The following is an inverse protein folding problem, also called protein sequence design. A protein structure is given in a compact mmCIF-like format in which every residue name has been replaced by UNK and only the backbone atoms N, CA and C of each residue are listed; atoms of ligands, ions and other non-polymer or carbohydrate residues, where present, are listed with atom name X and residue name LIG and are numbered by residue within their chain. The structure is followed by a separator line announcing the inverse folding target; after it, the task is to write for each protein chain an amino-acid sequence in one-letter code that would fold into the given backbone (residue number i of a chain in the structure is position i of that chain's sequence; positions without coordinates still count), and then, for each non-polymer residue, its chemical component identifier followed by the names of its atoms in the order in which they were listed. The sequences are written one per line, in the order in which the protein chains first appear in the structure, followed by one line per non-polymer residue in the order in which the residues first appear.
data_IF_850170531554
#
_entry.id   IF_850170531554
#
_cell.length_a   1.000
_cell.length_b   1.000
_cell.length_c   1.000
_cell.angle_alpha   90.00
_cell.angle_beta   90.00
_cell.angle_gamma   90.00
#
_symmetry.space_group_name_H-M   'P 1'
#
loop_
_entity.id
_entity.type
_entity.pdbx_description
1 polymer ?
#
# COMPACT_ATOMS: atom_id res chain seq x y z
N UNK A 1 12.91 -70.84 1.66
CA UNK A 1 14.29 -71.87 1.73
C UNK A 1 15.39 -70.56 2.04
N UNK A 2 16.11 -71.27 3.26
CA UNK A 2 17.55 -71.02 3.33
C UNK A 2 18.08 -69.39 3.46
N UNK A 3 17.87 -68.66 4.89
CA UNK A 3 18.48 -69.25 5.57
C UNK A 3 19.80 -68.38 6.07
N UNK A 4 20.45 -67.76 6.76
CA UNK A 4 21.74 -67.99 7.89
C UNK A 4 22.58 -66.59 7.40
N UNK A 5 23.65 -66.01 8.02
CA UNK A 5 24.06 -65.87 9.12
C UNK A 5 24.73 -65.00 9.96
N UNK A 6 24.26 -64.29 10.95
CA UNK A 6 25.24 -63.57 12.40
C UNK A 6 26.71 -63.89 12.23
N UNK A 7 27.55 -62.83 12.36
CA UNK A 7 28.99 -62.80 12.86
C UNK A 7 29.18 -61.60 13.25
N UNK A 8 29.00 -60.50 14.40
CA UNK A 8 29.46 -60.57 15.90
C UNK A 8 31.53 -60.23 16.03
N UNK A 9 31.29 -59.23 16.61
CA UNK A 9 32.64 -58.55 17.10
C UNK A 9 33.71 -59.06 17.38
N UNK A 10 35.25 -58.19 17.57
CA UNK A 10 35.01 -58.21 18.70
C UNK A 10 36.01 -56.65 19.51
N UNK A 11 36.06 -56.82 20.50
CA UNK A 11 36.77 -56.01 21.44
C UNK A 11 38.16 -55.94 21.98
N UNK A 12 39.23 -54.80 21.89
CA UNK A 12 39.88 -55.01 22.96
C UNK A 12 40.67 -53.39 22.85
N UNK A 13 40.05 -52.84 24.39
CA UNK A 13 41.22 -52.49 25.44
C UNK A 13 42.88 -51.47 25.21
N UNK A 14 42.81 -50.25 24.86
CA UNK A 14 43.95 -50.24 26.01
C UNK A 14 43.85 -48.50 26.90
N UNK A 15 43.53 -48.23 28.36
CA UNK A 15 44.04 -47.34 28.69
C UNK A 15 45.34 -46.85 29.01
N UNK A 16 45.70 -45.66 28.74
CA UNK A 16 46.71 -45.07 29.59
C UNK A 16 47.31 -44.00 28.90
N UNK A 17 46.94 -42.48 29.44
CA UNK A 17 47.53 -41.52 30.63
C UNK A 17 46.57 -40.25 31.00
N UNK A 18 46.83 -40.09 31.83
CA UNK A 18 45.90 -39.00 32.54
C UNK A 18 47.76 -38.17 32.85
N UNK A 19 46.82 -36.82 32.54
CA UNK A 19 47.96 -35.77 33.75
C UNK A 19 48.47 -34.24 32.75
N UNK A 20 47.99 -33.26 33.27
CA UNK A 20 48.48 -31.90 33.05
C UNK A 20 47.73 -31.47 31.72
N UNK A 21 46.82 -30.32 31.66
CA UNK A 21 46.16 -30.01 30.75
C UNK A 21 44.71 -28.74 31.41
N UNK A 22 44.61 -28.95 32.69
CA UNK A 22 43.55 -28.45 33.41
C UNK A 22 44.11 -26.88 33.88
N UNK A 23 44.47 -25.95 33.41
CA UNK A 23 44.18 -24.20 33.42
C UNK A 23 44.63 -23.82 32.25
N UNK A 24 43.81 -23.74 31.36
CA UNK A 24 43.82 -22.46 30.40
C UNK A 24 42.55 -22.30 29.42
N UNK A 25 41.58 -23.16 30.13
CA UNK A 25 40.47 -22.81 29.24
C UNK A 25 39.40 -22.53 29.84
N UNK A 26 39.53 -21.78 30.89
CA UNK A 26 38.11 -21.13 31.66
C UNK A 26 38.11 -19.23 31.29
N UNK A 27 38.80 -19.10 30.02
CA UNK A 27 39.01 -17.71 30.19
C UNK A 27 38.58 -17.14 28.71
N UNK A 28 37.94 -17.86 28.24
CA UNK A 28 37.23 -18.27 26.67
C UNK A 28 35.75 -18.39 26.74
N UNK A 29 35.21 -18.77 27.56
CA UNK A 29 34.05 -19.23 27.32
C UNK A 29 32.81 -18.13 27.77
N UNK A 30 33.63 -16.80 28.51
CA UNK A 30 33.04 -15.87 28.94
C UNK A 30 32.73 -14.96 27.90
N UNK A 31 33.13 -14.92 26.54
CA UNK A 31 32.64 -14.02 25.69
C UNK A 31 31.96 -13.79 24.56
N UNK A 32 31.26 -15.35 24.96
CA UNK A 32 29.77 -15.75 23.55
C UNK A 32 28.37 -15.84 24.48
N UNK A 33 28.21 -15.67 25.74
CA UNK A 33 27.14 -14.77 26.11
C UNK A 33 26.74 -12.99 25.92
N UNK A 34 27.21 -12.62 24.84
CA UNK A 34 26.73 -11.71 24.04
C UNK A 34 25.12 -12.04 24.21
N UNK A 35 24.59 -11.82 25.17
CA UNK A 35 23.03 -11.38 25.01
C UNK A 35 21.89 -10.94 24.18
N UNK A 36 21.87 -11.88 23.10
CA UNK A 36 20.86 -11.24 21.41
C UNK A 36 19.87 -11.17 22.80
N UNK A 37 20.07 -9.41 23.16
CA UNK A 37 18.60 -8.60 23.36
C UNK A 37 17.66 -9.01 22.45
N UNK A 38 16.45 -9.91 22.67
CA UNK A 38 15.54 -9.62 21.54
C UNK A 38 15.30 -8.40 21.19
N UNK A 39 14.96 -8.23 19.54
CA UNK A 39 15.08 -6.84 19.42
C UNK A 39 14.09 -5.95 20.36
N UNK A 40 14.52 -5.41 20.55
CA UNK A 40 13.16 -4.53 21.31
C UNK A 40 12.19 -3.92 20.78
N UNK A 41 10.83 -4.41 20.84
CA UNK A 41 9.58 -4.38 20.27
C UNK A 41 9.44 -2.47 19.85
N UNK A 42 10.13 -2.74 18.66
CA UNK A 42 9.61 -0.80 18.83
C UNK A 42 8.48 -1.13 19.12
N UNK A 43 8.09 0.65 20.13
CA UNK A 43 6.99 0.76 19.94
C UNK A 43 6.03 1.04 18.79
N UNK A 44 4.62 0.19 18.44
CA UNK A 44 3.88 0.73 16.89
C UNK A 44 3.89 1.71 16.73
N UNK A 45 4.41 2.17 15.94
CA UNK A 45 4.60 3.23 15.15
C UNK A 45 2.86 3.77 15.12
N UNK A 46 2.69 4.67 15.60
CA UNK A 46 1.55 5.52 15.36
C UNK A 46 1.00 7.41 15.13
N UNK A 47 0.33 7.40 14.08
CA UNK A 47 0.16 9.08 14.22
C UNK A 47 -0.15 9.69 15.86
N UNK A 48 0.15 11.14 15.42
CA UNK A 48 -0.29 11.92 16.96
C UNK A 48 -2.24 11.70 16.71
N UNK A 49 -2.35 12.99 17.55
CA UNK A 49 -4.00 12.77 17.16
C UNK A 49 -4.13 13.65 15.55
N UNK A 50 -5.06 12.80 14.74
CA UNK A 50 -5.34 13.65 13.66
C UNK A 50 -6.22 15.09 13.50
N UNK A 51 -6.25 15.37 12.54
CA UNK A 51 -6.67 16.80 12.26
C UNK A 51 -7.55 16.69 10.94
N UNK A 52 -8.83 17.37 11.16
CA UNK A 52 -9.86 17.47 9.98
C UNK A 52 -10.11 18.72 9.22
N UNK A 53 -10.64 18.96 8.14
CA UNK A 53 -11.36 19.96 7.39
C UNK A 53 -11.94 19.46 6.87
N UNK A 54 -13.27 20.20 6.34
CA UNK A 54 -14.38 20.28 4.93
C UNK A 54 -13.80 20.90 4.27
N UNK A 55 -13.64 19.60 2.87
CA UNK A 55 -13.03 19.82 1.99
C UNK A 55 -14.21 18.87 0.71
N UNK A 56 -14.69 19.72 0.37
CA UNK A 56 -15.48 19.19 -0.87
C UNK A 56 -17.08 18.78 0.15
N UNK A 57 -17.44 17.40 -0.48
CA UNK A 57 -18.53 16.65 -0.01
C UNK A 57 -17.90 15.90 1.45
N UNK A 58 -16.73 16.34 1.42
CA UNK A 58 -15.93 15.46 2.74
C UNK A 58 -15.71 16.23 4.09
N UNK A 59 -15.59 15.63 5.18
CA UNK A 59 -14.75 16.25 6.32
C UNK A 59 -13.69 14.95 6.19
N UNK A 60 -12.82 15.82 6.47
CA UNK A 60 -11.64 14.61 5.54
C UNK A 60 -10.46 14.58 7.25
N UNK A 61 -10.47 13.24 7.87
CA UNK A 61 -9.07 13.06 8.74
C UNK A 61 -8.32 13.07 8.11
N UNK A 62 -6.95 13.09 9.15
CA UNK A 62 -5.95 13.17 8.43
C UNK A 62 -4.79 13.53 9.21
N UNK A 63 -3.53 12.59 9.15
CA UNK A 63 -2.44 12.74 9.65
C UNK A 63 -1.62 13.89 9.36
N UNK A 64 -0.69 14.88 9.99
CA UNK A 64 0.20 15.51 9.49
C UNK A 64 1.49 15.90 10.54
N UNK A 65 2.93 15.95 9.40
CA UNK A 65 4.04 16.43 9.94
C UNK A 65 4.89 16.74 9.67
N UNK A 66 5.66 17.49 10.09
CA UNK A 66 6.43 18.66 9.83
C UNK A 66 6.51 19.63 9.98
N UNK A 67 7.06 20.84 9.39
CA UNK A 67 6.83 22.17 9.61
C UNK A 67 5.12 22.42 8.56
N UNK A 68 4.66 23.20 8.94
CA UNK A 68 3.81 23.51 8.08
C UNK A 68 3.78 24.63 7.48
N UNK A 69 4.75 25.31 7.58
CA UNK A 69 5.10 25.95 5.88
C UNK A 69 6.11 25.47 4.64
N UNK A 70 6.64 24.69 5.13
CA UNK A 70 7.39 23.63 4.07
C UNK A 70 6.80 23.17 3.02
N UNK A 71 7.34 22.83 1.74
CA UNK A 71 6.91 22.09 0.55
C UNK A 71 6.42 20.79 1.84
N UNK A 72 4.90 20.61 0.43
CA UNK A 72 4.04 19.42 0.83
C UNK A 72 4.45 18.01 -0.04
N UNK A 73 3.91 17.01 0.71
CA UNK A 73 3.70 15.96 0.52
C UNK A 73 2.73 15.18 0.70
N UNK A 74 1.65 14.59 0.15
CA UNK A 74 0.37 14.10 0.26
C UNK A 74 0.82 12.32 -0.12
N UNK A 75 0.52 11.71 0.79
CA UNK A 75 0.93 10.33 0.98
C UNK A 75 -0.89 9.59 0.67
N UNK A 76 -1.20 8.81 0.09
CA UNK A 76 -2.54 8.46 -0.32
C UNK A 76 -2.49 6.49 -0.38
N UNK A 77 -3.00 6.07 0.60
CA UNK A 77 -3.62 4.96 0.67
C UNK A 77 -4.21 3.73 -0.43
N UNK A 78 -4.72 3.17 -0.46
CA UNK A 78 -5.46 1.84 -1.08
C UNK A 78 -6.22 1.21 -0.36
N UNK A 79 -6.81 0.49 -0.98
CA UNK A 79 -7.83 -0.70 -0.83
C UNK A 79 -7.21 -1.96 -0.66
N UNK A 80 -7.33 -2.97 0.67
CA UNK A 80 -7.66 -2.97 2.24
C UNK A 80 -6.94 -1.93 2.76
N UNK A 81 -6.00 -1.06 2.79
CA UNK A 81 -5.37 -0.86 3.32
C UNK A 81 -5.81 0.72 4.65
N UNK A 82 -4.64 1.58 4.76
CA UNK A 82 -5.09 2.95 5.21
C UNK A 82 -4.03 3.74 5.69
N UNK A 83 -4.34 5.00 6.45
CA UNK A 83 -3.22 5.74 6.49
C UNK A 83 -2.19 4.70 7.55
N UNK A 84 -2.39 3.98 8.21
CA UNK A 84 -1.14 3.79 8.84
C UNK A 84 0.11 2.90 7.88
N UNK A 85 -0.71 2.48 6.65
CA UNK A 85 0.53 2.24 5.39
C UNK A 85 1.78 3.02 5.61
N UNK A 86 1.65 4.42 6.27
CA UNK A 86 2.84 5.70 5.72
C UNK A 86 3.50 5.81 6.87
N UNK A 87 3.00 5.30 8.30
CA UNK A 87 3.54 5.50 9.90
C UNK A 87 5.04 5.42 9.88
N UNK A 88 5.46 5.01 9.03
CA UNK A 88 7.04 4.84 9.30
C UNK A 88 7.86 5.42 8.18
N UNK A 89 6.90 5.82 7.11
CA UNK A 89 7.37 6.75 5.72
C UNK A 89 7.42 8.15 5.78
N UNK A 90 6.61 8.76 6.70
CA UNK A 90 5.77 9.87 7.23
C UNK A 90 6.72 10.91 7.85
N UNK A 91 7.20 10.27 8.98
CA UNK A 91 8.91 10.89 9.53
C UNK A 91 10.03 10.72 8.71
N UNK A 92 10.14 10.18 8.02
CA UNK A 92 11.29 10.11 7.66
C UNK A 92 11.24 11.26 6.72
N UNK A 93 9.76 11.50 5.90
CA UNK A 93 9.76 12.27 5.34
C UNK A 93 9.41 14.03 5.99
N UNK A 94 9.55 14.12 6.73
CA UNK A 94 8.90 15.19 7.22
C UNK A 94 10.91 15.71 8.63
N UNK A 95 11.52 14.66 8.60
CA UNK A 95 12.92 14.56 9.03
C UNK A 95 13.42 15.31 7.52
N UNK A 96 13.19 15.13 6.43
CA UNK A 96 13.96 15.71 5.27
C UNK A 96 13.35 16.73 5.17
N UNK A 97 12.66 17.26 5.87
CA UNK A 97 12.14 19.10 6.19
C UNK A 97 10.73 19.26 5.18
N UNK A 98 9.77 18.40 4.43
CA UNK A 98 8.49 18.14 4.39
C UNK A 98 7.42 18.50 5.01
N UNK A 99 6.04 19.20 4.86
CA UNK A 99 4.90 19.04 5.38
C UNK A 99 4.29 18.26 4.59
N UNK A 100 3.80 16.50 5.20
CA UNK A 100 3.71 15.68 5.26
C UNK A 100 2.03 15.42 5.48
N UNK A 101 1.21 15.33 4.58
CA UNK A 101 -0.28 14.82 5.20
C UNK A 101 -0.81 13.33 4.64
N UNK A 102 -0.94 12.92 5.60
CA UNK A 102 -2.02 11.37 5.30
C UNK A 102 -3.29 11.54 5.36
N UNK A 103 -4.43 11.82 4.18
CA UNK A 103 -5.12 11.45 4.59
C UNK A 103 -5.92 10.00 4.48
N UNK A 104 -6.90 9.84 5.47
CA UNK A 104 -8.11 9.22 5.26
C UNK A 104 -8.89 9.24 3.84
N UNK A 105 -8.72 8.30 3.38
CA UNK A 105 -9.95 8.80 1.75
C UNK A 105 -11.39 8.28 1.87
N UNK A 106 -12.24 8.92 1.24
CA UNK A 106 -13.29 8.37 1.48
C UNK A 106 -14.03 7.12 1.81
N UNK A 107 -14.55 6.65 2.95
CA UNK A 107 -14.91 5.51 3.28
C UNK A 107 -13.64 5.05 3.95
N UNK A 108 -13.16 5.11 4.57
CA UNK A 108 -12.31 4.63 5.50
C UNK A 108 -12.14 5.98 6.80
N UNK A 109 -11.82 5.24 7.90
CA UNK A 109 -11.27 5.43 9.39
C UNK A 109 -12.28 6.98 9.84
N UNK A 110 -11.52 7.97 9.63
CA UNK A 110 -12.09 9.14 10.62
C UNK A 110 -13.20 10.36 9.49
N UNK A 111 -12.78 9.77 7.92
CA UNK A 111 -13.07 10.85 7.20
C UNK A 111 -14.28 10.42 6.76
N UNK A 112 -15.80 11.67 7.04
CA UNK A 112 -17.43 11.65 6.70
C UNK A 112 -17.78 12.17 5.68
N UNK A 113 -18.74 12.07 5.26
CA UNK A 113 -19.50 12.36 4.32
C UNK A 113 -20.01 13.93 5.21
N UNK A 114 -20.41 15.20 4.60
CA UNK A 114 -20.60 16.19 4.88
C UNK A 114 -22.49 16.27 4.97
N UNK A 115 -22.92 15.43 4.51
CA UNK A 115 -24.40 15.20 3.88
C UNK A 115 -24.36 14.04 3.75
N UNK A 116 -25.84 13.17 4.57
CA UNK A 116 -26.15 12.00 4.46
C UNK A 116 -27.01 11.62 2.92
N UNK A 117 -27.12 12.90 2.14
CA UNK A 117 -27.60 12.40 0.45
C UNK A 117 -26.60 12.60 -0.38
N UNK A 118 -25.22 12.62 -0.21
CA UNK A 118 -24.43 12.15 -0.89
C UNK A 118 -24.15 10.61 -1.20
N UNK A 119 -23.99 10.81 -2.30
CA UNK A 119 -23.52 9.39 -3.04
C UNK A 119 -22.43 8.09 -2.69
N UNK A 120 -22.61 7.66 -2.33
CA UNK A 120 -21.27 6.48 -1.97
C UNK A 120 -20.90 6.06 -2.84
N UNK A 121 -19.92 7.06 -3.87
CA UNK A 121 -19.37 6.56 -4.90
C UNK A 121 -18.03 6.56 -4.90
N UNK A 122 -17.79 5.81 -5.34
CA UNK A 122 -16.12 4.58 -5.00
C UNK A 122 -15.24 5.38 -6.92
N UNK A 123 -15.55 5.73 -7.84
CA UNK A 123 -15.28 5.97 -8.98
C UNK A 123 -14.25 6.77 -8.63
N UNK A 124 -13.69 6.35 -10.17
CA UNK A 124 -11.59 7.02 -9.71
C UNK A 124 -11.70 8.70 -9.77
N UNK A 125 -12.27 9.06 -10.77
CA UNK A 125 -12.52 10.28 -10.59
C UNK A 125 -13.03 11.19 -9.23
N UNK A 126 -13.69 10.63 -8.70
CA UNK A 126 -14.58 11.46 -7.63
C UNK A 126 -13.40 11.38 -6.55
N UNK A 127 -12.94 10.10 -6.19
CA UNK A 127 -11.47 9.92 -5.26
C UNK A 127 -10.25 10.96 -5.19
N UNK A 128 -9.90 11.33 -6.86
CA UNK A 128 -9.11 11.89 -7.26
C UNK A 128 -9.72 13.96 -6.73
N UNK A 129 -11.02 13.71 -7.20
CA UNK A 129 -11.55 15.11 -6.77
C UNK A 129 -11.86 15.21 -5.14
N UNK A 130 -11.50 14.41 -5.32
CA UNK A 130 -11.16 14.75 -3.03
C UNK A 130 -9.81 15.25 -2.68
N UNK A 131 -8.72 14.55 -3.37
CA UNK A 131 -7.43 15.22 -2.97
C UNK A 131 -7.43 16.55 -3.60
N UNK A 132 -7.86 17.01 -4.94
CA UNK A 132 -7.87 18.46 -5.16
C UNK A 132 -8.58 19.22 -3.92
N UNK A 133 -10.16 18.90 -3.91
CA UNK A 133 -10.95 19.49 -2.74
C UNK A 133 -9.78 19.60 -0.95
N UNK A 134 -9.16 18.69 -0.86
CA UNK A 134 -8.42 18.67 0.33
C UNK A 134 -7.28 19.45 0.12
N UNK A 135 -6.48 19.66 -0.88
CA UNK A 135 -5.64 20.45 -0.79
C UNK A 135 -5.86 22.26 -1.57
N UNK A 136 -7.00 21.92 -1.76
CA UNK A 136 -7.83 23.78 -1.73
C UNK A 136 -7.80 23.67 -0.33
N UNK A 137 -8.92 23.28 0.55
CA UNK A 137 -9.21 23.27 1.78
C UNK A 137 -8.10 23.36 3.09
N UNK A 138 -6.70 22.98 2.63
CA UNK A 138 -5.95 23.57 3.21
C UNK A 138 -4.53 24.08 2.91
N UNK A 139 -4.95 24.96 1.37
CA UNK A 139 -4.44 25.90 0.93
C UNK A 139 -3.17 25.60 0.54
N UNK A 140 -3.20 24.19 0.00
CA UNK A 140 -2.08 23.49 -0.89
C UNK A 140 -2.21 24.01 -2.06
N UNK A 141 -1.22 24.58 -3.01
CA UNK A 141 -1.39 25.37 -4.38
C UNK A 141 -0.29 23.70 -5.14
N UNK A 142 0.79 23.26 -4.87
CA UNK A 142 0.78 21.94 -5.73
C UNK A 142 1.27 21.66 -4.13
N UNK A 143 1.95 20.08 -4.91
CA UNK A 143 2.16 18.54 -3.76
C UNK A 143 3.24 17.95 -4.50
N UNK A 144 4.26 17.08 -3.90
CA UNK A 144 4.17 15.56 -4.42
C UNK A 144 2.88 14.75 -4.26
N UNK A 145 2.89 14.09 -4.69
CA UNK A 145 1.68 13.06 -4.60
C UNK A 145 2.32 11.44 -4.49
N UNK A 146 2.29 11.01 -3.53
CA UNK A 146 3.10 9.60 -3.64
C UNK A 146 1.41 8.80 -2.73
N UNK A 147 1.41 7.56 -3.62
CA UNK A 147 0.44 6.53 -3.24
C UNK A 147 0.87 5.36 -3.51
N UNK A 148 0.22 3.84 -3.15
CA UNK A 148 -0.37 2.89 -3.88
C UNK A 148 -1.53 2.26 -3.85
N UNK A 149 -1.91 1.57 -4.88
CA UNK A 149 -3.25 0.80 -4.65
C UNK A 149 -4.59 2.01 -5.33
N UNK A 150 -5.50 2.25 -4.61
CA UNK A 150 -5.87 3.18 -5.28
C UNK A 150 -5.51 4.64 -4.93
N UNK A 151 -4.81 4.66 -3.93
CA UNK A 151 -3.94 6.07 -3.89
C UNK A 151 -2.85 6.38 -4.90
N UNK A 152 -2.28 5.38 -5.37
CA UNK A 152 -1.55 5.45 -6.87
C UNK A 152 -2.34 6.21 -7.82
N UNK A 153 -3.52 5.50 -7.94
CA UNK A 153 -4.55 6.28 -8.93
C UNK A 153 -5.08 7.46 -8.86
N UNK A 154 -5.85 7.61 -7.75
CA UNK A 154 -6.07 8.91 -7.51
C UNK A 154 -5.14 10.38 -7.31
N UNK A 155 -3.69 9.98 -7.22
CA UNK A 155 -2.07 10.91 -7.52
C UNK A 155 -2.11 10.82 -9.22
N UNK A 156 -2.31 8.97 -9.82
CA UNK A 156 -1.99 9.56 -11.03
C UNK A 156 -3.20 10.04 -11.78
N UNK A 157 -4.60 10.12 -11.67
CA UNK A 157 -5.63 11.19 -11.64
C UNK A 157 -5.17 12.46 -11.96
N UNK A 158 -4.92 12.74 -10.43
CA UNK A 158 -4.60 14.11 -10.36
C UNK A 158 -3.47 14.53 -11.28
N UNK A 159 -1.96 14.22 -11.74
CA UNK A 159 -1.25 14.67 -12.11
C UNK A 159 -1.66 14.34 -13.92
N UNK A 160 -2.28 13.63 -14.26
CA UNK A 160 -3.25 13.60 -15.42
C UNK A 160 -3.66 14.79 -16.31
N UNK A 161 -4.85 15.80 -15.07
CA UNK A 161 -5.99 16.26 -15.19
C UNK A 161 -5.30 17.65 -14.49
N UNK A 162 -5.22 17.52 -13.65
CA UNK A 162 -4.63 18.98 -12.82
C UNK A 162 -2.88 19.02 -12.72
N UNK A 163 -2.35 19.09 -13.69
CA UNK A 163 -0.70 18.63 -13.64
C UNK A 163 -0.07 19.68 -12.90
N UNK A 164 -0.51 21.14 -12.78
CA UNK A 164 -0.57 21.87 -12.15
C UNK A 164 -0.62 21.92 -10.56
N UNK A 165 -0.82 21.06 -9.76
CA UNK A 165 -1.23 20.71 -8.73
C UNK A 165 -0.39 19.60 -8.32
N UNK A 166 0.29 19.23 -9.48
CA UNK A 166 1.10 17.51 -9.20
C UNK A 166 2.67 18.32 -9.28
N UNK A 167 3.72 18.38 -8.39
CA UNK A 167 5.16 18.81 -8.51
C UNK A 167 5.68 17.81 -8.68
N UNK A 168 5.49 16.55 -8.50
CA UNK A 168 5.76 15.12 -8.76
C UNK A 168 5.31 14.34 -8.17
N UNK A 169 4.76 12.92 -9.34
CA UNK A 169 4.53 11.67 -8.88
C UNK A 169 5.01 10.72 -8.12
N UNK A 170 5.20 9.69 -7.69
CA UNK A 170 5.36 8.39 -7.05
C UNK A 170 3.86 7.48 -7.21
N UNK A 171 4.08 6.42 -7.60
CA UNK A 171 2.42 5.37 -8.05
C UNK A 171 3.09 4.65 -7.80
N UNK A 172 3.00 3.67 -6.76
CA UNK A 172 3.20 2.17 -7.00
C UNK A 172 2.49 1.76 -8.01
N UNK A 173 3.11 0.05 -8.73
CA UNK A 173 2.46 -0.71 -9.40
C UNK A 173 2.05 0.27 -11.30
N UNK A 174 2.77 1.26 -11.03
CA UNK A 174 2.58 1.93 -12.33
C UNK A 174 1.56 2.85 -12.60
N UNK A 175 0.63 3.00 -14.14
CA UNK A 175 0.21 3.57 -14.86
C UNK A 175 -1.44 2.48 -14.57
N UNK A 176 -1.80 3.58 -13.56
CA UNK A 176 -3.08 3.01 -12.69
C UNK A 176 -4.35 3.32 -13.45
N UNK A 177 -4.26 4.42 -14.65
CA UNK A 177 -5.72 4.92 -14.95
C UNK A 177 -6.06 4.27 -16.18
N UNK A 178 -6.96 3.50 -15.65
CA UNK A 178 -8.46 2.72 -16.42
C UNK A 178 -9.55 3.38 -16.86
N UNK A 179 -10.62 2.72 -17.34
CA UNK A 179 -11.90 3.05 -17.78
C UNK A 179 -12.72 2.14 -17.42
N UNK A 180 -14.50 2.14 -17.84
CA UNK A 180 -15.12 0.94 -17.67
C UNK A 180 -15.13 -0.17 -18.96
N UNK A 181 -14.78 0.81 -19.95
CA UNK A 181 -14.81 -0.58 -21.30
C UNK A 181 -13.02 -1.54 -21.40
N UNK A 182 -12.15 -0.75 -21.06
CA UNK A 182 -11.03 -1.82 -20.72
C UNK A 182 -11.87 -2.84 -19.46
N UNK A 183 -12.04 -2.40 -18.61
CA UNK A 183 -12.77 -3.24 -17.64
C UNK A 183 -13.48 -4.37 -17.97
N UNK A 184 -14.34 -3.95 -19.10
CA UNK A 184 -15.48 -5.40 -20.22
C UNK A 184 -14.58 -5.85 -20.66
N UNK A 185 -13.27 -5.74 -20.57
CA UNK A 185 -12.19 -7.20 -21.87
C UNK A 185 -11.49 -8.19 -20.55
N UNK A 186 -11.68 -9.30 -21.02
CA UNK A 186 -11.27 -10.82 -20.13
C UNK A 186 -9.54 -10.82 -20.21
N UNK A 187 -9.10 -10.64 -18.78
CA UNK A 187 -7.76 -11.09 -18.49
C UNK A 187 -7.17 -12.33 -18.64
N UNK A 188 -6.03 -12.81 -18.97
CA UNK A 188 -5.59 -14.31 -18.85
C UNK A 188 -6.38 -14.62 -17.67
N UNK A 189 -7.18 -16.17 -17.59
CA UNK A 189 -7.16 -16.73 -16.42
C UNK A 189 -6.74 -16.58 -15.21
N UNK A 190 -5.41 -15.92 -14.70
CA UNK A 190 -4.30 -16.04 -13.86
C UNK A 190 -4.40 -14.61 -13.23
N UNK A 191 -4.54 -13.52 -13.93
CA UNK A 191 -4.75 -12.22 -13.38
C UNK A 191 -6.51 -12.52 -13.04
N UNK A 192 -6.90 -12.88 -13.62
CA UNK A 192 -8.89 -13.05 -13.14
C UNK A 192 -8.61 -13.15 -11.75
N UNK A 193 -8.04 -14.89 -11.31
CA UNK A 193 -8.14 -15.67 -10.27
C UNK A 193 -7.60 -14.73 -9.03
N UNK A 194 -6.51 -13.89 -9.73
CA UNK A 194 -5.67 -13.19 -8.05
C UNK A 194 -6.94 -11.73 -8.15
N UNK A 195 -7.72 -11.60 -9.20
CA UNK A 195 -9.06 -10.69 -8.74
C UNK A 195 -10.20 -10.92 -8.65
N UNK A 196 -10.28 -12.54 -8.18
CA UNK A 196 -11.56 -12.75 -7.65
C UNK A 196 -12.56 -12.33 -7.29
N UNK A 197 -12.23 -11.32 -6.45
CA UNK A 197 -12.58 -10.59 -5.72
C UNK A 197 -13.76 -8.95 -6.62
N UNK A 198 -13.49 -9.11 -7.50
CA UNK A 198 -14.21 -8.02 -8.24
C UNK A 198 -15.42 -8.67 -8.55
N UNK A 199 -15.27 -9.97 -9.27
CA UNK A 199 -16.69 -10.93 -9.57
C UNK A 199 -17.80 -11.11 -8.46
N UNK A 200 -17.04 -11.26 -7.26
CA UNK A 200 -17.52 -11.64 -6.13
C UNK A 200 -18.23 -10.44 -5.54
N UNK A 201 -17.67 -9.58 -5.79
CA UNK A 201 -18.23 -8.09 -5.48
C UNK A 201 -19.68 -7.26 -6.41
N UNK A 202 -19.53 -8.22 -7.40
CA UNK A 202 -20.46 -7.94 -8.53
C UNK A 202 -22.01 -8.30 -7.61
N UNK A 203 -22.01 -9.15 -7.60
CA UNK A 203 -22.85 -9.98 -6.66
C UNK A 203 -23.56 -9.70 -5.36
N UNK A 204 -24.78 -9.69 -5.24
CA UNK A 204 -25.23 -8.81 -3.91
C UNK A 204 -24.81 -10.06 -2.46
N UNK A 205 -24.65 -11.28 -3.06
CA UNK A 205 -23.57 -12.32 -1.93
C UNK A 205 -22.50 -11.96 -1.71
N UNK A 206 -21.61 -11.03 -2.60
CA UNK A 206 -20.55 -10.74 -2.60
C UNK A 206 -20.68 -9.71 -1.34
N UNK A 207 -20.96 -9.14 -1.94
CA UNK A 207 -21.79 -7.23 -0.95
C UNK A 207 -22.07 -7.94 0.64
N UNK A 208 -22.79 -8.70 0.63
CA UNK A 208 -23.29 -9.52 1.97
C UNK A 208 -22.19 -10.13 2.67
N UNK A 209 -21.45 -10.82 1.93
CA UNK A 209 -20.32 -11.35 2.24
C UNK A 209 -19.00 -10.80 2.94
N UNK A 210 -18.78 -9.41 2.03
CA UNK A 210 -17.46 -8.50 2.60
C UNK A 210 -18.32 -7.83 3.98
N UNK A 211 -19.51 -7.27 3.60
CA UNK A 211 -20.21 -6.58 5.16
C UNK A 211 -19.57 -7.62 6.43
N UNK A 212 -20.14 -8.80 6.31
CA UNK A 212 -19.98 -9.98 7.12
C UNK A 212 -18.62 -10.27 8.22
N UNK A 213 -17.66 -10.44 6.50
CA UNK A 213 -16.58 -11.02 6.89
C UNK A 213 -15.29 -10.07 6.49
N UNK A 214 -15.07 -8.65 6.55
CA UNK A 214 -14.75 -7.49 6.16
C UNK A 214 -12.86 -7.83 6.69
N UNK A 215 -13.06 -8.07 7.84
CA UNK A 215 -11.71 -8.48 8.14
C UNK A 215 -10.42 -9.29 7.47
N UNK A 216 -11.29 -10.16 8.20
CA UNK A 216 -11.26 -11.68 7.13
C UNK A 216 -10.82 -11.67 5.81
N UNK A 217 -11.73 -10.93 4.86
CA UNK A 217 -11.53 -10.57 3.97
C UNK A 217 -10.10 -9.89 3.31
N UNK A 218 -10.11 -8.41 3.75
CA UNK A 218 -9.42 -7.80 4.30
C UNK A 218 -7.18 -8.49 4.28
N UNK A 219 -7.82 -9.27 5.31
CA UNK A 219 -6.57 -10.16 5.57
C UNK A 219 -5.88 -10.59 4.67
N UNK A 220 -7.34 -11.90 4.22
CA UNK A 220 -6.46 -12.97 3.16
C UNK A 220 -6.21 -11.63 1.57
N UNK A 221 -6.71 -10.72 1.52
CA UNK A 221 -6.44 -9.96 0.51
C UNK A 221 -4.52 -9.55 0.29
N UNK A 222 -4.63 -9.01 1.91
CA UNK A 222 -3.26 -8.86 2.21
C UNK A 222 -1.81 -10.00 2.31
N UNK A 223 -2.56 -11.14 2.43
CA UNK A 223 -1.56 -12.25 2.24
C UNK A 223 -1.77 -12.61 0.51
N UNK A 224 -2.46 -12.00 -0.20
CA UNK A 224 -2.40 -12.60 -1.66
C UNK A 224 -2.02 -11.81 -2.21
N UNK A 225 -2.11 -10.54 -1.84
CA UNK A 225 -1.11 -9.55 -2.75
C UNK A 225 0.43 -9.34 -2.28
N UNK A 226 0.30 -9.68 -1.00
CA UNK A 226 1.56 -9.30 -0.25
C UNK A 226 2.56 -11.10 0.29
N UNK A 227 2.61 -11.84 -0.83
CA UNK A 227 2.79 -13.31 -0.03
C UNK A 227 3.93 -13.36 0.82
N UNK A 228 4.46 -12.48 0.69
CA UNK A 228 6.48 -12.80 1.66
C UNK A 228 6.38 -11.88 2.37
N UNK A 229 5.24 -11.20 2.73
CA UNK A 229 5.48 -10.27 4.08
C UNK A 229 4.77 -10.80 5.28
N UNK A 230 5.38 -10.98 6.26
CA UNK A 230 5.40 -11.27 7.62
C UNK A 230 4.75 -10.12 8.20
N UNK A 231 3.50 -9.82 7.97
CA UNK A 231 2.89 -8.80 9.35
C UNK A 231 2.43 -9.93 10.47
N UNK A 232 1.76 -8.71 11.45
CA UNK A 232 1.51 -9.45 12.84
C UNK A 232 -0.01 -8.90 13.14
N UNK A 233 -0.55 -9.62 13.66
CA UNK A 233 -1.95 -9.48 14.72
C UNK A 233 -2.54 -7.84 14.34
N UNK A 234 -1.32 -7.59 15.37
CA UNK A 234 -1.40 -6.29 15.71
C UNK A 234 -0.95 -4.98 14.46
N UNK A 235 -0.13 -4.79 13.09
CA UNK A 235 0.08 -4.22 12.14
C UNK A 235 -1.54 -4.72 11.46
N UNK A 236 -2.37 -5.29 11.40
CA UNK A 236 -3.17 -5.65 10.83
C UNK A 236 -4.71 -4.91 11.37
N UNK A 237 -4.61 -5.12 12.42
CA UNK A 237 -5.68 -4.68 13.48
C UNK A 237 -5.94 -3.17 13.71
N UNK A 238 -4.49 -2.70 13.52
CA UNK A 238 -5.15 -1.10 13.29
C UNK A 238 -5.37 -0.50 11.71
N UNK A 239 -4.63 -1.13 10.80
CA UNK A 239 -5.97 -1.24 9.44
C UNK A 239 -7.24 -1.41 9.65
N UNK A 240 -7.56 -2.59 10.53
CA UNK A 240 -8.93 -3.20 10.59
C UNK A 240 -9.98 -2.35 10.69
N UNK A 241 -9.44 -1.55 11.92
CA UNK A 241 -10.32 -0.23 12.75
C UNK A 241 -10.18 0.48 11.49
N UNK A 242 -10.33 0.78 10.88
CA UNK A 242 -10.33 1.93 9.60
C UNK A 242 -10.97 1.94 8.62
N UNK A 243 -11.15 0.02 8.72
CA UNK A 243 -12.19 -0.41 7.73
C UNK A 243 -13.87 -0.72 7.83
N UNK A 244 -13.93 0.06 9.87
CA UNK A 244 -15.57 -0.33 10.52
C UNK A 244 -16.30 1.11 9.94
N UNK A 245 -15.65 1.75 8.78
CA UNK A 245 -16.19 3.03 8.83
C UNK A 245 -17.99 3.01 8.42
N UNK A 246 -18.76 3.55 8.62
CA UNK A 246 -19.75 3.06 8.36
C UNK A 246 -20.44 2.77 6.87
N UNK A 247 -19.82 3.81 5.49
CA UNK A 247 -19.31 3.97 4.30
C UNK A 247 -18.92 3.31 3.47
N UNK A 248 -18.12 2.48 4.40
CA UNK A 248 -16.86 1.46 3.59
C UNK A 248 -17.25 0.60 2.45
N UNK A 249 -17.91 -0.23 3.05
CA UNK A 249 -18.60 -1.36 2.19
C UNK A 249 -19.61 -1.13 0.64
N UNK A 250 -20.23 0.20 0.90
CA UNK A 250 -21.18 0.47 0.05
C UNK A 250 -19.89 1.48 -1.01
N UNK A 251 -18.69 1.95 -0.31
CA UNK A 251 -17.83 2.55 -1.71
C UNK A 251 -16.90 1.70 -2.23
N UNK A 252 -16.62 0.96 -1.66
CA UNK A 252 -15.69 -0.51 -2.36
C UNK A 252 -16.94 -1.31 -2.79
N UNK A 253 -17.92 -1.29 -3.00
CA UNK A 253 -18.63 -2.44 -3.67
C UNK A 253 -19.01 -1.73 -5.02
N UNK A 254 -19.36 -0.05 -4.78
CA UNK A 254 -19.12 0.49 -5.89
C UNK A 254 -17.99 0.60 -7.13
N UNK A 255 -17.11 0.84 -6.20
CA UNK A 255 -15.83 1.01 -6.78
C UNK A 255 -15.37 -0.12 -7.82
N UNK A 256 -15.64 -1.77 -7.49
CA UNK A 256 -15.26 -2.50 -8.07
C UNK A 256 -16.97 -2.92 -9.44
N UNK A 257 -17.68 -2.48 -8.75
CA UNK A 257 -19.05 -2.76 -9.83
C UNK A 257 -18.52 -1.50 -10.93
N UNK A 258 -18.33 -0.49 -10.42
CA UNK A 258 -17.91 0.43 -11.98
C UNK A 258 -17.08 0.48 -12.55
N UNK A 259 -16.04 -0.22 -11.78
CA UNK A 259 -14.88 -0.79 -13.01
C UNK A 259 -15.30 -1.83 -13.95
N UNK A 260 -16.04 -2.50 -13.44
CA UNK A 260 -17.03 -4.02 -14.77
C UNK A 260 -17.65 -3.48 -15.36
N UNK A 261 -18.43 -1.95 -15.50
CA UNK A 261 -19.51 -1.47 -15.81
C UNK A 261 -20.76 -2.29 -15.34
N UNK A 262 -21.02 -2.45 -13.97
CA UNK A 262 -21.97 -2.50 -13.20
C UNK A 262 -22.59 -1.96 -12.32
N UNK A 263 -22.14 -0.81 -12.42
CA UNK A 263 -22.87 0.34 -11.45
C UNK A 263 -22.02 1.37 -12.48
N UNK A 264 -23.60 2.64 -12.36
CA UNK A 264 -23.36 4.15 -12.86
C UNK A 264 -22.48 4.94 -12.08
N UNK A 265 -21.84 5.90 -12.52
CA UNK A 265 -20.84 6.70 -12.19
C UNK A 265 -21.63 8.02 -11.33
N UNK A 266 -21.77 9.00 -10.97
CA UNK A 266 -22.08 10.45 -10.38
C UNK A 266 -22.13 11.27 -11.74
N UNK A 267 -23.49 12.01 -12.12
CA UNK A 267 -22.93 12.90 -13.31
C UNK A 267 -22.11 13.99 -13.41
N UNK A 268 -21.75 14.67 -11.94
CA UNK A 268 -20.81 15.63 -11.94
C UNK A 268 -19.16 15.00 -12.25
N UNK A 269 -19.06 13.80 -12.09
CA UNK A 269 -17.61 13.38 -12.63
C UNK A 269 -17.27 12.53 -14.13
N UNK A 270 -18.68 13.14 -14.82
CA UNK A 270 -18.99 11.88 -16.37
C UNK A 270 -17.64 12.70 -16.90
N UNK A 271 -17.50 14.11 -17.26
CA UNK A 271 -16.69 14.63 -18.22
C UNK A 271 -15.26 14.16 -17.57
N UNK A 272 -15.14 13.94 -16.54
CA UNK A 272 -13.26 13.71 -15.78
C UNK A 272 -13.23 12.23 -16.22
N UNK A 273 -14.52 11.43 -15.91
CA UNK A 273 -13.68 10.20 -16.63
C UNK A 273 -14.21 9.91 -17.95
N UNK A 274 -14.76 10.52 -19.16
CA UNK A 274 -14.84 10.56 -20.44
C UNK A 274 -13.19 10.86 -20.50
N UNK A 275 -13.07 11.92 -20.14
CA UNK A 275 -10.75 12.60 -20.24
C UNK A 275 -10.13 11.10 -19.62
N UNK A 276 -10.44 10.64 -18.61
CA UNK A 276 -9.88 9.75 -17.80
C UNK A 276 -9.43 8.35 -19.30
N UNK A 277 -11.00 8.62 -19.94
CA UNK A 277 -11.24 6.99 -20.98
C UNK A 277 -10.27 7.21 -21.74
N UNK A 278 -9.70 8.53 -21.93
CA UNK A 278 -8.82 8.54 -23.36
C UNK A 278 -7.08 8.05 -22.53
N UNK A 279 -6.93 7.35 -22.09
CA UNK A 279 -5.90 7.05 -20.82
C UNK A 279 -4.74 8.14 -21.24
N UNK A 280 -4.80 9.95 -20.46
CA UNK A 280 -4.25 10.60 -20.84
C UNK A 280 -2.99 10.65 -20.30
N UNK A 281 -1.64 11.06 -20.96
CA UNK A 281 -0.29 11.42 -20.82
C UNK A 281 -0.29 12.04 -19.41
N UNK A 282 0.98 11.73 -18.56
CA UNK A 282 1.19 12.37 -17.49
C UNK A 282 2.56 12.81 -17.14
N UNK A 283 2.87 14.60 -17.26
CA UNK A 283 3.70 15.33 -17.90
C UNK A 283 4.96 15.61 -16.51
N UNK A 284 4.33 15.06 -15.36
CA UNK A 284 5.16 15.99 -14.48
C UNK A 284 6.27 14.36 -14.59
N UNK A 285 7.74 14.88 -12.91
CA UNK A 285 8.69 14.05 -13.05
C UNK A 285 7.45 12.99 -12.13
N UNK A 286 8.13 11.77 -12.52
CA UNK A 286 7.46 10.67 -12.25
C UNK A 286 8.68 9.44 -11.80
N UNK A 287 8.30 8.67 -10.91
CA UNK A 287 8.49 7.57 -10.16
C UNK A 287 7.44 6.37 -9.99
N UNK A 288 7.27 5.42 -11.02
CA UNK A 288 7.09 4.37 -10.78
C UNK A 288 7.70 3.43 -9.52
N UNK A 289 7.06 2.63 -8.94
CA UNK A 289 7.21 1.63 -7.83
C UNK A 289 6.59 0.44 -8.01
N UNK A 290 7.79 -0.73 -8.24
CA UNK A 290 6.77 -2.17 -8.08
C UNK A 290 7.52 -2.64 -7.03
N UNK A 291 7.32 -3.29 -6.31
CA UNK A 291 7.92 -4.86 -5.38
C UNK A 291 8.18 -6.38 -6.05
N UNK A 292 9.10 -6.81 -6.11
CA UNK A 292 9.53 -7.80 -6.58
C UNK A 292 8.86 -9.19 -6.12
N UNK A 293 7.87 -9.19 -4.98
CA UNK A 293 7.05 -10.25 -4.31
C UNK A 293 5.50 -9.85 -4.56
N UNK A 294 5.19 -8.41 -5.67
CA UNK A 294 3.82 -8.04 -5.35
C UNK A 294 3.59 -9.11 -6.27
N UNK A 295 2.14 -9.77 -5.29
CA UNK A 295 1.09 -10.96 -5.93
C UNK A 295 -0.13 -10.26 -6.68
N UNK A 296 -0.56 -9.14 -6.57
CA UNK A 296 -1.49 -8.69 -7.04
C UNK A 296 -1.28 -8.27 -8.59
N UNK A 297 -2.16 -8.46 -10.05
CA UNK A 297 -1.54 -8.51 -10.77
C UNK A 297 -1.47 -6.85 -11.47
N UNK A 298 -0.17 -6.48 -11.87
CA UNK A 298 0.27 -5.12 -12.56
C UNK A 298 0.80 -5.18 -13.84
N UNK A 299 0.89 -4.08 -14.63
CA UNK A 299 1.25 -4.57 -15.53
C UNK A 299 3.12 -3.99 -15.87
N UNK A 300 3.88 -4.54 -17.19
CA UNK A 300 5.11 -4.34 -17.02
C UNK A 300 5.39 -3.15 -17.61
N UNK A 301 6.75 -2.70 -16.56
CA UNK A 301 6.96 -1.26 -16.85
C UNK A 301 6.63 -0.36 -18.35
N UNK A 302 7.60 -1.37 -19.77
CA UNK A 302 7.48 -1.09 -20.55
C UNK A 302 5.98 -1.05 -21.48
N UNK A 303 5.14 -2.05 -20.91
CA UNK A 303 3.78 -1.91 -21.55
C UNK A 303 3.26 -0.33 -21.38
N UNK A 304 3.84 0.62 -20.60
CA UNK A 304 3.19 2.03 -19.83
C UNK A 304 4.05 3.26 -20.01
N UNK A 305 5.34 2.75 -19.89
CA UNK A 305 6.25 3.98 -19.62
C UNK A 305 6.08 5.05 -20.78
N UNK A 306 5.67 4.86 -21.79
CA UNK A 306 5.01 5.81 -23.11
C UNK A 306 4.03 6.47 -22.76
N UNK A 307 3.33 6.58 -21.25
CA UNK A 307 2.46 7.42 -20.77
C UNK A 307 2.72 8.51 -20.11
N UNK A 308 3.93 8.88 -19.06
CA UNK A 308 4.68 9.39 -18.86
C UNK A 308 6.03 9.93 -20.14
N UNK A 309 5.49 11.50 -20.34
CA UNK A 309 6.13 12.82 -21.49
C UNK A 309 7.01 13.39 -20.36
N UNK A 310 7.17 13.61 -18.99
CA UNK A 310 7.98 14.13 -18.25
C UNK A 310 9.38 13.51 -17.63
N UNK A 311 9.88 13.74 -16.91
CA UNK A 311 11.25 13.17 -16.56
C UNK A 311 10.38 11.89 -16.13
N UNK A 312 10.94 10.69 -15.86
CA UNK A 312 10.59 9.12 -16.01
C UNK A 312 11.63 8.22 -15.33
N UNK A 313 11.35 7.79 -14.30
CA UNK A 313 11.51 6.11 -13.75
C UNK A 313 11.01 5.02 -13.43
N UNK A 314 11.70 3.95 -13.49
CA UNK A 314 10.57 2.71 -12.97
C UNK A 314 11.78 2.17 -11.47
N UNK A 315 11.01 1.85 -10.84
CA UNK A 315 11.66 0.98 -9.83
C UNK A 315 11.54 0.21 -8.95
N UNK A 316 12.26 -1.03 -8.91
CA UNK A 316 11.94 -2.34 -9.03
C UNK A 316 12.20 -2.29 -7.13
N UNK A 317 11.41 -2.34 -6.09
CA UNK A 317 12.03 -2.81 -4.75
C UNK A 317 12.33 -3.95 -4.24
N UNK A 318 13.34 -4.42 -3.88
CA UNK A 318 13.68 -5.84 -3.74
C UNK A 318 13.61 -6.75 -2.54
N UNK A 319 13.84 -7.50 -2.19
CA UNK A 319 13.42 -7.79 -1.08
C UNK A 319 12.13 -8.59 -0.10
N UNK A 320 11.59 -9.13 -1.68
CA UNK A 320 10.45 -9.29 -1.29
C UNK A 320 8.78 -8.71 -0.60
N UNK A 321 9.12 -7.75 -1.44
CA UNK A 321 8.51 -6.56 -1.34
C UNK A 321 7.06 -7.04 -2.08
N UNK A 322 5.88 -7.05 -1.45
CA UNK A 322 4.61 -7.05 -2.35
C UNK A 322 4.00 -5.70 -2.57
N UNK A 323 2.57 -5.39 -2.48
CA UNK A 323 1.59 -5.08 -2.70
C UNK A 323 1.31 -3.23 -2.32
N UNK A 324 2.16 -3.69 -0.66
CA UNK A 324 1.89 -2.18 -0.08
C UNK A 324 3.70 -1.92 0.26
N UNK A 325 4.16 -1.42 -0.63
CA UNK A 325 5.31 -0.53 -0.57
C UNK A 325 5.67 0.31 0.50
N UNK A 326 5.01 0.95 0.88
CA UNK A 326 4.63 2.08 2.23
C UNK A 326 5.46 1.56 3.47
N UNK A 327 4.72 0.40 3.37
CA UNK A 327 4.53 -0.64 5.03
C UNK A 327 5.82 -1.85 4.97
N UNK A 328 5.86 -2.19 3.80
CA UNK A 328 6.88 -3.38 3.85
C UNK A 328 8.13 -2.77 3.77
N UNK A 329 8.40 -1.62 2.90
CA UNK A 329 10.06 -1.16 2.33
C UNK A 329 9.89 0.39 2.71
N UNK A 330 9.57 0.87 4.00
CA UNK A 330 9.41 2.28 4.36
C UNK A 330 10.67 3.41 3.67
N UNK A 331 11.79 2.71 3.89
CA UNK A 331 13.00 3.61 3.65
C UNK A 331 13.52 3.86 2.51
N UNK A 332 13.10 2.52 1.23
CA UNK A 332 13.16 2.71 0.17
C UNK A 332 11.84 3.19 -0.36
N UNK A 333 10.63 3.62 -0.33
CA UNK A 333 9.62 3.80 -0.53
C UNK A 333 9.64 5.82 -0.13
N UNK A 334 10.32 6.14 0.64
CA UNK A 334 10.71 7.42 1.14
C UNK A 334 11.73 7.66 0.10
N UNK A 335 12.55 7.09 -0.28
CA UNK A 335 13.90 7.69 -0.68
C UNK A 335 13.27 8.14 -2.42
N UNK A 336 12.19 7.17 -2.54
CA UNK A 336 11.70 7.70 -3.96
C UNK A 336 11.28 8.92 -4.15
N UNK A 337 10.10 8.79 -2.82
CA UNK A 337 9.23 9.81 -2.93
C UNK A 337 10.45 11.45 -2.92
N UNK A 338 11.61 11.27 -2.18
CA UNK A 338 12.26 12.21 -1.94
C UNK A 338 12.99 12.62 -3.49
N UNK A 339 13.46 11.35 -4.31
CA UNK A 339 13.93 11.45 -5.00
C UNK A 339 13.26 12.59 -6.40
N UNK A 340 12.08 12.49 -6.33
CA UNK A 340 10.39 12.41 -7.45
C UNK A 340 11.03 13.75 -7.11
N UNK A 341 10.99 14.40 -5.81
CA UNK A 341 10.83 15.83 -5.41
C UNK A 341 11.67 16.51 -5.90
N UNK A 342 13.10 15.78 -6.12
CA UNK A 342 14.34 16.68 -6.61
C UNK A 342 13.98 16.57 -8.36
N UNK A 343 13.38 15.87 -9.14
CA UNK A 343 13.29 15.82 -10.14
C UNK A 343 13.06 17.43 -11.30
#
# INVERSE_FOLDING_TARGET
MICRTVAALPTSRRRFLAGLGAMMAASQLSRLAASERPPERRAAASFGPLKYVDAGVLRVGYAELGPTDAPVILLLHGWPYDIHSFVEVAPLLAQAGYRVIVPHLRGYGTTRFLSSETFRNGEPAALASDVVALMDALQVHQAVLAGFDWGARSAAIVAALWPERCRALVAASGYLIGNQEAGKVPLPPEAELQWWYQFYFATERGRMGYAKYRDAFAKLIWRMASPKWAFDDATFARTAASLDHPDHVDIVIHNYRWRLGLAEGEPRYADLEQRLATAPVISVPTITVEGDANGAPHPEPSSYAHKFSGPYQHRLLSGGIGHNPPQEAPAQFAEAVLEAARM
#
